data_IF_181644668931
#
_entry.id   IF_181644668931
#
_cell.length_a   1.000
_cell.length_b   1.000
_cell.length_c   1.000
_cell.angle_alpha   90.00
_cell.angle_beta   90.00
_cell.angle_gamma   90.00
#
_symmetry.space_group_name_H-M   'P 1'
#
loop_
_entity.id
_entity.type
_entity.pdbx_description
1 polymer ?
#
# COMPACT_ATOMS: atom_id res chain seq x y z
N UNK A 1 31.76 -23.43 78.80
CA UNK A 1 32.05 -23.37 76.81
C UNK A 1 30.81 -23.36 76.49
N UNK A 2 30.29 -22.13 75.89
CA UNK A 2 29.20 -21.70 74.72
C UNK A 2 29.97 -20.89 73.94
N UNK A 3 29.46 -22.24 72.42
CA UNK A 3 30.20 -21.66 71.32
C UNK A 3 29.00 -21.50 70.50
N UNK A 4 29.31 -19.60 70.34
CA UNK A 4 28.65 -18.82 69.62
C UNK A 4 28.73 -19.25 68.02
N UNK A 5 27.67 -19.83 67.54
CA UNK A 5 27.94 -20.15 65.66
C UNK A 5 27.18 -19.06 64.75
N UNK A 6 28.48 -18.22 64.51
CA UNK A 6 28.38 -17.30 63.26
C UNK A 6 27.71 -17.38 62.30
N UNK A 7 26.29 -17.49 61.63
CA UNK A 7 25.79 -18.13 60.79
C UNK A 7 26.65 -16.44 59.62
N UNK A 8 27.21 -17.41 58.36
CA UNK A 8 27.68 -16.52 57.32
C UNK A 8 26.66 -15.52 56.83
N UNK A 9 27.24 -14.48 56.43
CA UNK A 9 26.68 -13.67 55.31
C UNK A 9 26.09 -14.03 53.61
N UNK A 10 26.72 -14.80 53.79
CA UNK A 10 26.12 -15.50 52.40
C UNK A 10 24.68 -16.51 52.14
N UNK A 11 24.56 -16.78 53.37
CA UNK A 11 22.86 -16.91 53.10
C UNK A 11 21.67 -15.60 52.69
N UNK A 12 22.16 -14.53 53.30
CA UNK A 12 21.45 -13.21 53.31
C UNK A 12 21.77 -12.82 51.83
N UNK A 13 22.77 -13.00 50.72
CA UNK A 13 23.25 -12.67 49.84
C UNK A 13 22.58 -13.54 48.92
N UNK A 14 22.33 -14.76 48.78
CA UNK A 14 21.58 -15.64 48.24
C UNK A 14 20.19 -15.38 48.27
N UNK A 15 19.77 -15.29 49.60
CA UNK A 15 18.07 -14.32 49.62
C UNK A 15 18.04 -13.41 48.61
N UNK A 16 18.77 -12.17 48.69
CA UNK A 16 18.78 -11.16 47.83
C UNK A 16 18.68 -11.26 46.56
N UNK A 17 19.58 -12.29 46.19
CA UNK A 17 19.64 -12.33 44.69
C UNK A 17 18.84 -13.34 44.38
N UNK A 18 17.68 -14.44 44.72
CA UNK A 18 16.54 -14.79 44.45
C UNK A 18 15.83 -14.22 45.06
N UNK A 19 15.51 -12.96 45.44
CA UNK A 19 14.57 -11.94 45.49
C UNK A 19 14.45 -11.06 43.95
N UNK A 20 15.54 -10.62 43.92
CA UNK A 20 15.73 -10.06 42.47
C UNK A 20 15.48 -10.78 40.96
N UNK A 21 15.63 -11.98 41.25
CA UNK A 21 14.92 -12.86 40.15
C UNK A 21 13.77 -13.31 39.71
N UNK A 22 12.79 -12.73 41.10
CA UNK A 22 11.60 -13.33 41.14
C UNK A 22 10.39 -12.35 40.71
N UNK A 23 10.93 -10.40 40.89
CA UNK A 23 10.36 -9.54 40.40
C UNK A 23 10.33 -9.26 38.41
N UNK A 24 9.55 -10.28 38.02
CA UNK A 24 8.98 -10.10 36.86
C UNK A 24 7.51 -9.56 36.96
N UNK A 25 7.73 -7.98 36.98
CA UNK A 25 6.24 -7.43 36.98
C UNK A 25 5.57 -8.21 35.88
N UNK A 26 4.48 -8.54 35.41
CA UNK A 26 3.77 -8.83 34.06
C UNK A 26 3.15 -7.57 34.51
N UNK A 27 3.15 -6.54 32.88
CA UNK A 27 2.48 -5.44 33.37
C UNK A 27 1.18 -5.78 32.85
N UNK A 28 0.18 -5.06 33.34
CA UNK A 28 -1.35 -4.93 32.67
C UNK A 28 -1.35 -3.53 31.62
N UNK A 29 -1.97 -3.86 30.32
CA UNK A 29 -2.52 -3.42 29.29
C UNK A 29 -3.84 -3.09 29.27
N UNK A 30 -4.48 -1.76 29.25
CA UNK A 30 -5.60 -1.69 28.46
C UNK A 30 -5.71 -0.50 27.22
N UNK A 31 -6.72 -0.89 26.82
CA UNK A 31 -7.04 -0.49 25.62
C UNK A 31 -8.23 0.06 24.99
N UNK A 32 -8.20 1.44 24.80
CA UNK A 32 -9.50 1.97 24.64
C UNK A 32 -9.65 2.73 22.92
N UNK A 33 -10.71 2.14 22.68
CA UNK A 33 -11.26 3.07 21.18
C UNK A 33 -11.70 4.65 21.61
N UNK A 34 -11.28 5.22 21.30
CA UNK A 34 -11.88 6.98 21.63
C UNK A 34 -13.06 7.12 20.35
N UNK A 35 -12.66 6.29 18.92
CA UNK A 35 -13.65 6.91 18.07
C UNK A 35 -13.52 5.91 17.09
N UNK A 36 -14.87 5.49 16.55
CA UNK A 36 -15.09 4.33 15.42
C UNK A 36 -15.63 5.25 14.27
N UNK A 37 -15.52 4.64 12.94
CA UNK A 37 -16.25 5.31 11.75
C UNK A 37 -17.96 5.70 11.78
N UNK A 38 -18.51 6.46 11.28
CA UNK A 38 -19.60 6.55 11.31
C UNK A 38 -20.58 5.97 10.75
N UNK A 39 -20.23 5.34 9.72
CA UNK A 39 -20.94 4.30 8.95
C UNK A 39 -20.55 2.97 9.93
N UNK A 40 -19.91 2.54 11.08
CA UNK A 40 -19.92 1.69 11.53
C UNK A 40 -21.60 1.06 11.69
N UNK A 41 -21.47 -0.47 11.25
CA UNK A 41 -22.96 -0.75 11.56
C UNK A 41 -23.43 -1.17 13.15
N UNK A 42 -24.59 -0.87 13.15
CA UNK A 42 -25.57 -0.61 14.66
C UNK A 42 -25.09 -1.78 15.05
N UNK A 43 -24.39 -2.06 16.41
CA UNK A 43 -25.06 -3.08 17.44
C UNK A 43 -23.96 -4.00 16.89
N UNK A 44 -22.75 -3.86 16.15
CA UNK A 44 -21.39 -4.26 16.04
C UNK A 44 -20.48 -4.77 17.17
N UNK A 45 -20.19 -6.19 17.17
CA UNK A 45 -18.90 -5.97 18.45
C UNK A 45 -17.93 -5.76 17.61
N UNK A 46 -16.74 -5.51 18.52
CA UNK A 46 -15.33 -5.12 18.35
C UNK A 46 -14.46 -5.93 18.85
N UNK A 47 -13.86 -6.73 18.16
CA UNK A 47 -12.85 -6.90 18.73
C UNK A 47 -11.45 -6.74 18.57
N UNK A 48 -10.20 -7.09 19.49
CA UNK A 48 -8.91 -6.63 19.52
C UNK A 48 -8.65 -8.16 19.11
N UNK A 49 -7.51 -7.87 17.93
CA UNK A 49 -6.75 -9.09 17.43
C UNK A 49 -5.63 -9.24 17.52
N UNK A 50 -4.40 -10.10 17.85
CA UNK A 50 -2.74 -10.09 17.77
C UNK A 50 -2.16 -11.23 18.69
N UNK A 51 -0.88 -10.82 18.32
CA UNK A 51 -0.09 -12.09 18.44
C UNK A 51 -0.55 -12.65 19.91
N UNK A 52 -1.22 -11.81 20.96
CA UNK A 52 -1.67 -13.05 22.34
C UNK A 52 -2.71 -13.25 22.11
N UNK A 53 -3.56 -13.59 21.02
CA UNK A 53 -4.51 -14.31 20.63
C UNK A 53 -4.31 -15.28 19.57
N UNK A 54 -3.56 -15.39 18.91
CA UNK A 54 -2.74 -16.24 17.93
C UNK A 54 -3.72 -15.89 16.67
N UNK A 55 -4.01 -14.42 16.43
CA UNK A 55 -4.36 -13.63 14.78
C UNK A 55 -5.68 -14.06 14.86
N UNK A 56 -6.95 -14.74 15.79
CA UNK A 56 -8.04 -14.87 15.90
C UNK A 56 -9.08 -14.18 15.75
N UNK A 57 -9.56 -13.47 14.70
CA UNK A 57 -10.50 -11.62 14.64
C UNK A 57 -11.62 -11.97 15.06
N UNK A 58 -12.27 -13.02 15.73
CA UNK A 58 -13.43 -13.56 16.69
C UNK A 58 -13.78 -13.81 17.76
N UNK A 59 -12.20 -14.07 18.82
CA UNK A 59 -12.35 -14.55 20.25
C UNK A 59 -13.45 -13.20 20.78
N UNK A 60 -14.27 -14.35 21.30
CA UNK A 60 -15.00 -13.26 21.91
C UNK A 60 -14.32 -13.64 23.62
N UNK A 61 -13.12 -14.15 24.14
CA UNK A 61 -12.23 -13.29 24.89
C UNK A 61 -11.42 -12.16 24.79
N UNK A 62 -11.68 -11.64 23.60
CA UNK A 62 -11.16 -10.32 23.06
C UNK A 62 -11.86 -9.38 22.91
N UNK A 63 -13.32 -9.62 22.84
CA UNK A 63 -14.24 -8.68 22.57
C UNK A 63 -14.06 -7.69 23.54
N UNK A 64 -13.87 -6.36 22.94
CA UNK A 64 -13.99 -5.25 23.64
C UNK A 64 -15.92 -4.71 24.13
N UNK A 65 -15.53 -4.14 25.49
CA UNK A 65 -16.61 -3.60 26.05
C UNK A 65 -16.95 -2.21 26.23
N UNK A 66 -18.66 -1.75 26.32
CA UNK A 66 -18.42 -0.60 26.14
C UNK A 66 -18.06 0.46 27.71
N UNK A 67 -17.79 1.01 28.63
CA UNK A 67 -17.04 2.18 29.07
C UNK A 67 -18.52 3.13 29.69
N UNK A 68 -18.64 3.21 30.39
CA UNK A 68 -19.66 4.48 30.32
C UNK A 68 -19.85 5.82 30.56
N UNK A 69 -19.08 5.40 29.60
CA UNK A 69 -18.55 6.62 28.69
C UNK A 69 -19.00 6.72 26.86
N UNK A 70 -19.41 5.09 26.92
CA UNK A 70 -19.57 4.84 25.65
C UNK A 70 -18.41 4.54 24.87
N UNK A 71 -17.34 4.35 25.31
CA UNK A 71 -16.06 4.07 24.96
C UNK A 71 -15.59 2.83 24.44
N UNK A 72 -14.97 1.84 23.78
CA UNK A 72 -14.68 0.44 23.54
C UNK A 72 -13.81 0.27 24.16
N UNK A 73 -13.39 -0.28 25.54
CA UNK A 73 -12.30 -0.61 26.60
C UNK A 73 -12.38 -2.37 26.51
N UNK A 74 -10.82 -2.76 26.60
CA UNK A 74 -10.50 -3.91 26.94
C UNK A 74 -9.34 -4.04 27.95
N UNK A 75 -9.12 -4.88 28.51
CA UNK A 75 -7.86 -5.40 29.59
C UNK A 75 -7.55 -6.27 28.70
N UNK A 76 -6.27 -5.92 28.41
CA UNK A 76 -5.48 -7.21 27.76
C UNK A 76 -4.66 -8.25 29.22
N UNK A 77 -4.50 -9.31 28.86
CA UNK A 77 -3.97 -10.29 29.55
C UNK A 77 -2.48 -9.43 30.42
N UNK A 78 -1.99 -10.12 31.24
CA UNK A 78 -0.78 -9.39 31.96
C UNK A 78 0.56 -9.61 30.89
N UNK A 79 1.69 -9.51 30.64
CA UNK A 79 2.55 -9.65 29.72
C UNK A 79 3.55 -8.81 29.58
N UNK A 80 4.39 -9.26 28.96
CA UNK A 80 5.79 -8.35 28.53
C UNK A 80 6.10 -8.53 27.13
N UNK A 81 7.28 -7.81 26.74
CA UNK A 81 7.18 -7.67 25.31
C UNK A 81 6.67 -7.04 24.32
N UNK A 82 6.62 -6.89 23.25
CA UNK A 82 5.70 -6.21 22.58
C UNK A 82 4.46 -6.84 21.65
N UNK A 83 3.41 -6.00 21.76
CA UNK A 83 2.19 -6.52 21.37
C UNK A 83 1.96 -6.27 20.13
N UNK A 84 1.67 -6.79 19.15
CA UNK A 84 1.09 -6.50 17.83
C UNK A 84 -0.59 -6.79 17.55
N UNK A 85 -1.22 -5.68 16.83
CA UNK A 85 -2.74 -6.13 17.22
C UNK A 85 -3.35 -5.49 16.03
N UNK A 86 -4.48 -5.80 15.62
CA UNK A 86 -5.43 -4.95 14.88
C UNK A 86 -6.79 -5.36 15.20
N UNK A 87 -7.86 -3.90 14.82
CA UNK A 87 -9.26 -4.27 15.24
C UNK A 87 -9.82 -4.99 14.26
N UNK A 88 -11.03 -5.86 14.32
CA UNK A 88 -12.34 -6.21 13.48
C UNK A 88 -13.20 -6.24 13.97
N UNK A 89 -14.15 -6.67 13.32
CA UNK A 89 -15.63 -6.76 13.89
C UNK A 89 -15.94 -8.46 13.85
N UNK A 90 -15.17 -9.32 14.01
CA UNK A 90 -15.33 -10.27 14.10
C UNK A 90 -14.56 -11.21 12.69
N UNK A 91 -13.99 -10.72 11.51
CA UNK A 91 -13.74 -11.41 10.27
C UNK A 91 -12.89 -10.55 10.08
N UNK A 92 -12.13 -11.29 9.53
CA UNK A 92 -10.76 -10.54 8.48
C UNK A 92 -11.51 -9.44 7.29
N UNK A 93 -12.41 -9.84 6.78
CA UNK A 93 -13.12 -9.05 5.88
C UNK A 93 -13.57 -7.70 6.48
N UNK A 94 -14.06 -7.47 7.97
CA UNK A 94 -14.18 -6.36 8.82
C UNK A 94 -13.20 -5.86 9.42
N UNK A 95 -11.79 -6.03 8.94
CA UNK A 95 -11.01 -5.27 9.90
C UNK A 95 -10.64 -4.10 9.34
N UNK A 96 -10.13 -3.18 10.55
CA UNK A 96 -9.75 -2.10 10.40
C UNK A 96 -9.09 -1.21 9.22
N UNK A 97 -9.11 -0.07 8.89
CA UNK A 97 -8.30 0.25 7.82
C UNK A 97 -8.78 2.00 7.58
N UNK A 98 -7.11 2.26 7.11
CA UNK A 98 -7.16 3.99 7.08
C UNK A 98 -8.82 4.62 6.62
N UNK A 99 -8.71 5.96 6.91
CA UNK A 99 -9.66 6.73 6.11
C UNK A 99 -10.32 6.82 5.11
N UNK A 100 -9.62 5.78 3.71
CA UNK A 100 -9.33 5.69 2.23
C UNK A 100 -9.60 4.55 2.32
N UNK A 101 -9.73 3.92 3.30
CA UNK A 101 -9.87 2.09 2.68
C UNK A 101 -8.95 1.60 2.64
N UNK A 102 -7.49 1.90 2.79
CA UNK A 102 -6.48 1.23 2.37
C UNK A 102 -6.14 0.46 3.95
N UNK A 103 -5.40 -0.56 3.58
CA UNK A 103 -5.05 -1.56 4.55
C UNK A 103 -3.72 -0.66 5.59
N UNK A 104 -3.83 -0.98 6.99
CA UNK A 104 -2.46 -0.11 7.56
C UNK A 104 -2.11 -1.08 8.45
N UNK A 105 -0.69 -1.31 8.81
CA UNK A 105 0.21 -2.32 9.14
C UNK A 105 -0.62 -2.32 11.00
N UNK A 106 0.31 -3.31 11.30
CA UNK A 106 -0.24 -3.46 12.53
C UNK A 106 -0.18 -2.78 13.68
N UNK A 107 -0.97 -2.09 14.16
CA UNK A 107 -0.89 -1.33 15.47
C UNK A 107 0.31 -2.08 16.72
N UNK A 108 1.09 -1.18 17.42
CA UNK A 108 2.61 -2.11 18.16
C UNK A 108 2.33 -1.09 19.51
N UNK A 109 2.54 -1.86 20.17
CA UNK A 109 2.76 -1.27 21.45
C UNK A 109 3.46 -2.05 22.31
N UNK A 110 4.48 -1.67 23.48
CA UNK A 110 5.10 -2.50 24.74
C UNK A 110 4.74 -2.51 25.70
N UNK A 111 4.40 -3.40 26.74
CA UNK A 111 4.29 -4.00 27.68
C UNK A 111 4.66 -2.76 28.44
N UNK A 112 4.50 -2.24 29.35
CA UNK A 112 4.89 -1.58 30.60
C UNK A 112 5.26 0.41 30.26
N UNK A 113 5.67 0.09 29.13
CA UNK A 113 5.55 1.94 28.41
C UNK A 113 4.39 2.73 29.00
N UNK A 114 3.29 2.10 28.82
CA UNK A 114 2.03 2.38 29.12
C UNK A 114 1.16 1.45 29.93
N UNK A 115 0.09 1.86 30.63
CA UNK A 115 -0.77 1.33 31.54
C UNK A 115 -2.23 1.35 30.50
N UNK A 116 -2.50 2.38 29.84
CA UNK A 116 -3.30 2.79 28.79
C UNK A 116 -2.34 3.16 27.36
N UNK A 117 -3.40 2.87 26.51
CA UNK A 117 -3.12 2.87 25.11
C UNK A 117 -4.75 3.23 24.64
N UNK A 118 -4.30 4.45 23.54
CA UNK A 118 -5.96 4.86 23.15
C UNK A 118 -5.94 4.94 21.54
N UNK A 119 -6.43 4.39 21.00
CA UNK A 119 -6.76 4.25 19.51
C UNK A 119 -7.95 4.81 19.09
N UNK A 120 -7.76 5.05 17.43
CA UNK A 120 -8.88 5.63 16.85
C UNK A 120 -9.14 4.66 15.39
N UNK A 121 -10.37 4.56 14.77
CA UNK A 121 -10.62 3.63 13.98
C UNK A 121 -10.87 4.35 13.18
N UNK A 122 -10.80 4.65 12.05
CA UNK A 122 -10.77 5.70 10.57
C UNK A 122 -11.48 4.82 9.64
N UNK A 123 -11.80 3.61 9.20
CA UNK A 123 -12.48 2.66 8.56
C UNK A 123 -12.60 1.42 8.90
N UNK A 124 -13.72 0.46 7.98
CA UNK A 124 -13.56 -1.01 8.01
C UNK A 124 -13.45 -1.44 6.93
N UNK A 125 -13.07 -2.42 6.59
CA UNK A 125 -12.89 -3.39 4.86
C UNK A 125 -13.78 -3.54 4.23
N UNK A 126 -14.87 -3.65 5.24
CA UNK A 126 -16.17 -4.28 4.42
C UNK A 126 -17.49 -3.01 4.57
N UNK A 127 -16.76 -1.43 4.96
CA UNK A 127 -17.68 -0.22 4.62
C UNK A 127 -17.05 0.80 3.61
N UNK A 128 -17.80 1.50 3.15
CA UNK A 128 -17.52 2.50 2.21
C UNK A 128 -16.39 3.61 2.59
N UNK A 129 -15.27 4.16 2.51
CA UNK A 129 -14.57 5.04 3.05
C UNK A 129 -15.22 6.43 3.29
N UNK A 130 -15.15 7.46 4.49
CA UNK A 130 -15.88 8.24 4.83
C UNK A 130 -15.12 9.40 4.83
N UNK A 131 -13.82 9.16 5.58
CA UNK A 131 -12.74 10.34 6.12
C UNK A 131 -11.84 9.90 4.97
N UNK A 132 -11.64 9.97 3.93
CA UNK A 132 -10.21 9.68 2.87
C UNK A 132 -9.76 11.43 2.95
N UNK A 133 -8.36 11.32 3.67
CA UNK A 133 -7.55 12.31 3.55
C UNK A 133 -6.88 12.66 2.07
N UNK A 134 -7.11 13.63 1.39
CA UNK A 134 -6.46 13.98 0.18
C UNK A 134 -5.57 14.89 0.05
N UNK A 135 -4.76 14.93 -0.49
CA UNK A 135 -3.58 15.99 -1.14
C UNK A 135 -3.69 16.04 -2.82
N UNK A 136 -3.77 17.80 -2.95
CA UNK A 136 -3.65 18.35 -4.56
C UNK A 136 -2.26 18.44 -4.35
N UNK A 137 -1.29 18.07 -5.22
CA UNK A 137 -0.31 19.21 -5.90
C UNK A 137 -1.10 19.96 -6.84
N UNK A 138 -0.10 21.36 -7.11
CA UNK A 138 -0.51 22.16 -8.09
C UNK A 138 0.57 22.63 -8.48
N UNK A 139 1.02 22.69 -9.58
CA UNK A 139 2.62 23.13 -10.55
C UNK A 139 2.05 24.37 -10.43
N UNK A 140 2.52 25.23 -9.63
CA UNK A 140 2.03 26.65 -10.13
C UNK A 140 2.57 27.36 -10.72
N UNK A 141 4.16 26.86 -10.87
CA UNK A 141 5.45 27.62 -12.09
C UNK A 141 6.31 26.35 -12.93
N UNK A 142 5.85 26.63 -13.93
CA UNK A 142 6.83 25.75 -15.05
C UNK A 142 7.73 26.43 -15.38
N UNK A 143 9.38 25.99 -15.64
CA UNK A 143 10.42 26.45 -16.85
C UNK A 143 9.70 27.00 -17.84
N UNK A 144 9.99 28.14 -18.67
CA UNK A 144 9.91 29.05 -19.85
C UNK A 144 10.20 28.35 -21.24
N UNK A 145 10.91 26.82 -20.55
CA UNK A 145 11.29 25.97 -22.11
C UNK A 145 10.27 25.01 -21.96
N UNK A 146 9.39 24.56 -21.18
CA UNK A 146 8.54 23.72 -21.09
C UNK A 146 7.40 23.08 -22.34
N UNK A 147 7.66 21.94 -22.83
CA UNK A 147 7.00 21.83 -24.22
C UNK A 147 5.86 22.54 -23.79
N UNK A 148 4.67 22.48 -24.78
CA UNK A 148 3.44 23.27 -25.12
C UNK A 148 2.84 21.90 -25.28
N UNK A 149 1.31 21.67 -24.04
CA UNK A 149 0.60 20.26 -23.58
C UNK A 149 1.31 19.47 -23.35
N UNK A 150 2.15 19.70 -22.52
CA UNK A 150 2.94 18.63 -22.24
C UNK A 150 2.44 17.64 -20.56
N UNK A 151 2.34 16.49 -21.04
CA UNK A 151 2.19 15.64 -19.41
C UNK A 151 2.71 15.69 -18.61
N UNK A 152 2.26 16.11 -17.25
CA UNK A 152 3.47 15.60 -15.85
C UNK A 152 3.18 14.40 -15.05
N UNK A 153 4.11 13.80 -14.99
CA UNK A 153 3.65 12.33 -13.96
C UNK A 153 4.60 12.96 -12.87
N UNK A 154 3.67 11.94 -11.71
CA UNK A 154 4.20 11.93 -10.71
C UNK A 154 4.96 10.36 -10.08
N UNK A 155 6.40 10.53 -10.37
CA UNK A 155 7.09 9.29 -9.69
C UNK A 155 7.25 9.30 -8.27
N UNK A 156 6.96 8.46 -7.55
CA UNK A 156 7.11 8.07 -5.88
C UNK A 156 7.08 6.52 -5.78
N UNK A 157 7.30 6.63 -4.50
CA UNK A 157 7.58 5.41 -3.55
C UNK A 157 6.14 4.69 -3.52
N UNK A 158 4.92 4.93 -3.87
CA UNK A 158 3.86 4.44 -4.22
C UNK A 158 3.43 3.64 -5.89
N UNK A 159 4.22 4.41 -6.62
CA UNK A 159 4.03 3.56 -8.01
C UNK A 159 5.56 3.19 -8.18
N UNK A 160 6.45 3.14 -7.18
CA UNK A 160 7.15 2.16 -7.99
C UNK A 160 8.37 2.90 -8.14
N UNK A 161 8.70 4.48 -8.49
CA UNK A 161 8.94 5.40 -8.91
C UNK A 161 9.25 4.67 -10.61
N UNK A 162 7.72 4.85 -11.10
CA UNK A 162 7.44 4.69 -12.38
C UNK A 162 7.19 6.30 -12.85
N UNK A 163 8.42 6.99 -13.75
CA UNK A 163 8.63 8.19 -14.04
C UNK A 163 7.45 8.08 -15.09
N UNK A 164 6.62 7.24 -15.79
CA UNK A 164 5.54 7.45 -16.92
C UNK A 164 4.39 6.87 -16.59
N UNK A 165 3.91 6.33 -15.23
CA UNK A 165 2.73 5.83 -14.73
C UNK A 165 1.52 6.83 -15.19
N UNK A 166 0.69 6.30 -16.03
CA UNK A 166 -0.33 6.92 -16.76
C UNK A 166 -1.72 7.02 -15.54
N UNK A 167 -1.50 6.10 -14.66
CA UNK A 167 -2.24 6.52 -13.31
C UNK A 167 -2.19 7.68 -12.24
N UNK A 168 -0.98 8.21 -12.64
CA UNK A 168 -0.48 9.48 -11.31
C UNK A 168 -0.02 10.54 -12.53
N UNK A 169 -0.57 11.07 -13.47
CA UNK A 169 -0.91 12.22 -14.31
C UNK A 169 -1.62 13.28 -13.57
N UNK A 170 -0.87 14.54 -13.88
CA UNK A 170 -1.21 15.80 -13.72
C UNK A 170 -2.09 15.90 -14.67
N UNK A 171 -3.45 16.50 -13.92
CA UNK A 171 -4.70 16.87 -15.32
C UNK A 171 -4.63 18.43 -15.13
N UNK A 172 -4.85 18.92 -16.71
CA UNK A 172 -4.94 20.23 -16.60
C UNK A 172 -6.60 20.91 -16.16
N UNK A 173 -6.58 22.05 -15.43
CA UNK A 173 -8.13 22.66 -15.42
C UNK A 173 -8.07 23.60 -16.83
N UNK A 174 -9.45 24.27 -16.94
CA UNK A 174 -9.99 25.19 -18.01
C UNK A 174 -8.62 26.57 -18.18
N UNK A 175 -8.38 27.02 -16.86
CA UNK A 175 -7.09 27.85 -16.83
C UNK A 175 -5.63 27.17 -17.24
N UNK A 176 -5.44 26.34 -17.26
CA UNK A 176 -4.42 25.42 -17.78
C UNK A 176 -3.54 25.12 -16.40
N UNK A 177 -4.14 24.94 -15.65
CA UNK A 177 -3.08 24.81 -14.30
C UNK A 177 -3.64 23.54 -13.82
N UNK A 178 -2.16 22.96 -13.85
CA UNK A 178 -1.57 21.25 -13.95
C UNK A 178 -1.95 21.04 -12.41
N UNK A 179 -2.91 20.15 -11.95
CA UNK A 179 -3.10 19.54 -10.57
C UNK A 179 -3.07 17.93 -10.86
N UNK A 180 -2.53 16.89 -9.54
CA UNK A 180 -2.92 15.88 -9.28
C UNK A 180 -3.42 15.62 -7.68
N UNK A 181 -4.52 15.09 -7.81
CA UNK A 181 -5.03 14.95 -6.14
C UNK A 181 -4.64 13.08 -5.82
N UNK A 182 -4.06 13.25 -4.18
CA UNK A 182 -3.57 12.18 -4.33
C UNK A 182 -4.38 11.48 -2.95
N UNK A 183 -4.70 10.30 -2.50
CA UNK A 183 -5.29 9.87 -1.52
C UNK A 183 -4.15 9.66 -0.33
N UNK A 184 -4.72 9.61 0.82
CA UNK A 184 -3.47 9.39 1.66
C UNK A 184 -3.42 8.25 2.08
N UNK A 185 -2.79 6.95 0.77
CA UNK A 185 -2.02 5.54 1.23
C UNK A 185 -0.87 5.62 2.21
N UNK A 186 -0.30 6.39 2.79
CA UNK A 186 0.84 6.68 3.30
C UNK A 186 1.17 8.16 4.32
N UNK A 187 1.41 8.50 5.35
CA UNK A 187 1.65 9.77 6.00
C UNK A 187 2.25 10.77 5.13
N UNK A 188 3.45 10.14 4.66
CA UNK A 188 4.39 11.00 3.57
C UNK A 188 4.75 10.18 2.55
N UNK A 189 4.93 10.83 1.45
CA UNK A 189 5.58 10.28 0.16
C UNK A 189 6.60 10.87 -0.56
N UNK A 190 7.60 9.93 -0.98
CA UNK A 190 8.80 10.89 -1.52
C UNK A 190 8.56 10.67 -2.66
N UNK A 191 9.13 12.14 -3.42
CA UNK A 191 8.45 11.66 -5.19
C UNK A 191 9.49 12.91 -5.67
N UNK A 192 8.99 12.33 -7.28
CA UNK A 192 9.63 13.64 -8.65
C UNK A 192 8.76 13.81 -9.54
N UNK A 193 8.69 15.03 -10.18
CA UNK A 193 7.93 14.93 -11.55
C UNK A 193 8.86 15.38 -12.45
N UNK A 194 8.38 14.00 -13.62
CA UNK A 194 8.93 14.37 -14.89
C UNK A 194 7.76 14.76 -16.00
N UNK A 195 8.36 14.41 -17.48
CA UNK A 195 7.60 14.86 -18.66
C UNK A 195 7.36 12.98 -19.03
N UNK A 196 7.76 12.06 -18.30
CA UNK A 196 7.18 10.72 -19.14
C UNK A 196 8.31 9.51 -18.71
N UNK A 197 9.87 10.64 -18.40
CA UNK A 197 11.07 9.68 -18.27
C UNK A 197 12.06 10.48 -17.19
N UNK A 198 12.99 9.72 -16.53
CA UNK A 198 14.11 10.05 -15.61
C UNK A 198 15.25 10.86 -16.42
N UNK A 199 15.14 10.85 -17.86
CA UNK A 199 15.67 11.53 -18.45
C UNK A 199 15.08 12.93 -18.37
N UNK A 200 13.66 13.22 -18.46
CA UNK A 200 12.62 14.61 -18.10
C UNK A 200 12.56 14.66 -17.08
N UNK A 201 13.19 14.07 -16.33
CA UNK A 201 13.00 14.52 -14.50
C UNK A 201 13.48 16.45 -14.34
N UNK A 202 12.52 17.26 -13.24
CA UNK A 202 12.80 18.20 -12.53
C UNK A 202 14.41 17.85 -11.85
N UNK A 203 14.76 19.33 -12.25
CA UNK A 203 16.06 19.49 -11.88
C UNK A 203 15.73 21.14 -10.66
N UNK A 204 17.25 21.41 -10.05
CA UNK A 204 17.17 22.44 -9.97
C UNK A 204 17.50 23.67 -11.29
N UNK A 205 17.69 25.11 -10.58
CA UNK A 205 17.63 25.86 -11.92
C UNK A 205 19.38 26.02 -12.86
N UNK A 206 20.00 24.89 -11.98
CA UNK A 206 21.30 25.14 -13.03
C UNK A 206 21.36 23.98 -13.28
N UNK A 207 20.17 22.54 -13.52
CA UNK A 207 20.36 21.71 -14.15
C UNK A 207 21.05 20.63 -13.40
N UNK A 208 21.29 20.78 -11.96
CA UNK A 208 21.48 19.57 -11.25
C UNK A 208 20.32 18.77 -10.41
N UNK A 209 20.76 17.45 -10.52
CA UNK A 209 19.87 16.56 -10.28
C UNK A 209 19.26 17.13 -8.67
N UNK A 210 17.97 16.90 -8.44
CA UNK A 210 17.89 17.63 -7.20
C UNK A 210 17.19 16.63 -5.81
N UNK A 211 17.48 16.33 -4.13
CA UNK A 211 16.65 15.04 -3.67
C UNK A 211 15.25 14.88 -3.85
N UNK A 212 14.82 13.87 -3.73
CA UNK A 212 12.92 13.92 -3.79
C UNK A 212 12.66 14.98 -2.49
N UNK A 213 11.40 15.33 -3.05
CA UNK A 213 10.92 15.87 -3.06
C UNK A 213 9.85 14.90 -1.94
N UNK A 214 9.60 15.95 -1.05
CA UNK A 214 8.23 15.10 0.52
C UNK A 214 7.22 15.74 0.11
N UNK A 215 6.19 14.89 0.52
CA UNK A 215 4.93 15.64 0.78
C UNK A 215 4.21 15.09 1.71
N UNK A 216 3.97 15.40 2.99
CA UNK A 216 3.67 14.09 3.87
C UNK A 216 1.75 15.02 4.28
N UNK A 217 0.76 13.95 4.49
CA UNK A 217 -0.53 14.10 4.92
C UNK A 217 -1.19 14.98 6.34
N UNK A 218 -0.92 16.07 6.06
CA UNK A 218 -0.91 17.37 7.21
C UNK A 218 -2.39 18.15 6.94
N UNK A 219 -2.41 18.76 7.97
CA UNK A 219 -3.34 19.64 8.32
C UNK A 219 -3.92 20.67 6.73
N UNK A 220 -2.58 20.40 5.58
CA UNK A 220 -2.77 21.04 4.27
C UNK A 220 -3.71 20.46 3.35
N UNK A 221 -4.39 21.37 2.91
CA UNK A 221 -5.21 20.06 1.79
C UNK A 221 -4.44 20.25 -0.12
N UNK A 222 -3.73 21.29 0.23
CA UNK A 222 -3.05 21.47 -0.87
C UNK A 222 -1.30 21.82 -1.17
N UNK A 223 -0.35 21.55 -1.87
CA UNK A 223 0.72 21.81 -2.20
C UNK A 223 0.89 22.40 -3.44
N UNK A 224 1.66 23.83 -3.54
CA UNK A 224 1.85 24.55 -4.83
C UNK A 224 3.82 24.52 -5.25
N UNK A 225 3.63 23.98 -5.89
CA UNK A 225 4.72 23.39 -6.97
C UNK A 225 5.66 24.46 -7.45
N UNK A 226 7.09 24.54 -7.83
CA UNK A 226 7.61 25.36 -8.99
C UNK A 226 8.50 24.54 -9.35
N UNK A 227 8.48 24.41 -10.34
CA UNK A 227 9.82 23.13 -10.97
C UNK A 227 10.80 24.69 -11.60
N UNK A 228 11.64 24.19 -11.42
CA UNK A 228 12.61 25.30 -11.48
C UNK A 228 13.41 25.37 -12.79
N UNK A 229 13.90 23.48 -13.40
CA UNK A 229 14.33 23.13 -14.59
C UNK A 229 13.91 21.94 -15.23
N UNK A 230 14.08 21.51 -16.42
CA UNK A 230 14.04 19.99 -16.52
C UNK A 230 15.11 19.92 -16.94
N UNK A 231 15.89 18.26 -16.88
CA UNK A 231 17.02 17.44 -17.25
C UNK A 231 17.11 17.29 -18.40
N UNK A 232 16.19 17.58 -19.39
CA UNK A 232 16.21 17.32 -20.71
C UNK A 232 14.83 17.41 -21.01
N UNK A 233 14.46 18.11 -22.03
CA UNK A 233 13.24 18.26 -22.69
C UNK A 233 13.06 17.34 -24.17
N UNK A 234 13.68 16.45 -23.89
CA UNK A 234 13.52 14.77 -24.73
C UNK A 234 12.30 13.98 -24.16
N UNK A 235 11.19 14.32 -24.47
CA UNK A 235 9.76 13.80 -24.01
C UNK A 235 9.97 12.85 -25.46
N UNK A 236 9.91 11.41 -24.71
CA UNK A 236 9.62 10.22 -25.49
C UNK A 236 7.94 10.45 -25.38
N UNK A 237 7.67 10.40 -27.08
CA UNK A 237 6.28 10.30 -26.98
C UNK A 237 5.40 9.01 -26.72
N UNK A 238 4.75 9.59 -25.59
CA UNK A 238 4.28 8.16 -24.68
C UNK A 238 3.44 7.52 -25.97
N UNK A 239 3.01 6.37 -26.06
CA UNK A 239 2.12 5.65 -26.77
C UNK A 239 0.96 4.48 -26.10
N UNK A 240 -0.26 4.72 -26.17
CA UNK A 240 -1.38 3.87 -26.22
C UNK A 240 -2.07 2.87 -26.62
N UNK A 241 -1.87 1.47 -26.28
CA UNK A 241 -2.62 0.11 -27.09
C UNK A 241 -3.54 -0.25 -26.08
N UNK A 242 -4.63 -0.56 -26.68
CA UNK A 242 -5.89 -1.31 -25.43
C UNK A 242 -5.47 -2.50 -26.57
N UNK A 243 -5.48 -3.21 -25.16
CA UNK A 243 -5.21 -4.65 -25.39
C UNK A 243 -6.45 -5.56 -24.60
N UNK A 244 -6.66 -6.70 -24.93
CA UNK A 244 -8.28 -7.46 -25.77
C UNK A 244 -7.55 -9.15 -25.22
N UNK A 245 -7.93 -9.74 -24.35
CA UNK A 245 -7.54 -11.43 -24.49
C UNK A 245 -9.47 -12.00 -25.03
N UNK A 246 -9.33 -12.12 -26.48
CA UNK A 246 -10.25 -12.50 -26.93
C UNK A 246 -10.94 -13.90 -26.21
N UNK A 247 -9.78 -14.82 -26.31
CA UNK A 247 -9.70 -15.83 -25.54
C UNK A 247 -8.73 -16.66 -24.41
N UNK A 248 -9.27 -17.13 -23.07
CA UNK A 248 -8.40 -17.44 -22.67
C UNK A 248 -8.65 -19.03 -22.15
N UNK A 249 -7.47 -20.01 -21.31
CA UNK A 249 -8.24 -21.18 -21.46
C UNK A 249 -9.27 -21.67 -20.75
N UNK A 250 -9.85 -22.76 -20.96
CA UNK A 250 -10.80 -23.16 -20.05
C UNK A 250 -10.90 -23.33 -18.96
N UNK A 251 -9.57 -23.48 -18.28
CA UNK A 251 -9.56 -23.73 -16.75
C UNK A 251 -8.95 -22.52 -16.45
N UNK A 252 -9.15 -21.47 -16.83
CA UNK A 252 -9.53 -19.58 -16.15
C UNK A 252 -10.45 -19.78 -15.13
N UNK A 253 -10.56 -19.55 -13.55
CA UNK A 253 -11.63 -18.96 -13.36
C UNK A 253 -12.12 -18.02 -13.39
N UNK A 254 -13.12 -17.42 -12.76
CA UNK A 254 -13.27 -16.19 -12.32
C UNK A 254 -12.64 -15.26 -11.77
N UNK A 255 -12.38 -16.06 -10.50
CA UNK A 255 -11.51 -15.43 -9.25
C UNK A 255 -10.28 -15.44 -9.80
N UNK A 256 -9.80 -15.52 -10.68
CA UNK A 256 -8.30 -15.37 -11.40
C UNK A 256 -7.93 -13.83 -11.96
N UNK A 257 -6.59 -13.21 -10.97
CA UNK A 257 -6.76 -12.76 -11.54
C UNK A 257 -5.56 -12.70 -12.93
N UNK A 258 -5.47 -11.52 -14.09
CA UNK A 258 -4.49 -11.81 -15.02
C UNK A 258 -3.72 -10.41 -14.99
N UNK A 259 -2.57 -10.61 -15.29
CA UNK A 259 -1.77 -9.58 -15.16
C UNK A 259 -1.21 -9.70 -16.92
N UNK A 260 -0.21 -8.43 -17.33
CA UNK A 260 0.86 -8.15 -17.80
C UNK A 260 1.98 -7.88 -17.41
N UNK A 261 3.00 -8.42 -17.91
CA UNK A 261 4.42 -8.58 -17.42
C UNK A 261 5.31 -8.14 -18.51
N UNK A 262 6.49 -7.04 -18.70
CA UNK A 262 7.00 -6.73 -19.87
C UNK A 262 8.13 -5.77 -18.91
N UNK A 263 8.83 -5.26 -20.50
CA UNK A 263 9.93 -4.25 -20.33
C UNK A 263 9.57 -3.42 -19.31
N UNK A 264 8.42 -2.72 -20.00
CA UNK A 264 7.97 -1.37 -19.50
C UNK A 264 7.21 -1.63 -17.53
N UNK A 265 7.25 -2.52 -17.15
CA UNK A 265 7.03 -3.06 -15.55
C UNK A 265 7.85 -3.90 -14.77
N UNK A 266 9.01 -3.46 -15.52
CA UNK A 266 10.31 -4.71 -15.09
C UNK A 266 10.53 -5.88 -14.97
N UNK A 267 9.52 -6.91 -15.64
CA UNK A 267 9.24 -8.34 -15.81
C UNK A 267 8.41 -8.64 -14.07
N UNK A 268 8.01 -7.73 -13.65
CA UNK A 268 6.95 -7.65 -12.21
C UNK A 268 5.60 -8.89 -13.05
N UNK A 269 5.34 -10.17 -12.66
CA UNK A 269 4.45 -10.89 -13.45
C UNK A 269 2.64 -10.60 -12.18
N UNK A 270 3.02 -10.20 -10.90
CA UNK A 270 1.87 -10.00 -10.39
C UNK A 270 1.72 -7.98 -9.61
N UNK A 271 2.59 -7.02 -11.33
CA UNK A 271 1.85 -5.81 -10.80
C UNK A 271 0.42 -5.39 -10.65
N UNK A 272 -0.14 -5.02 -9.54
CA UNK A 272 -1.31 -4.69 -9.47
C UNK A 272 -1.97 -3.58 -10.44
N UNK A 273 -1.16 -2.58 -10.55
CA UNK A 273 -1.21 -2.00 -11.76
C UNK A 273 -1.16 -1.98 -13.05
N UNK A 274 -0.76 -3.03 -13.71
CA UNK A 274 -0.60 -4.23 -14.71
C UNK A 274 -1.78 -5.22 -14.98
N UNK A 275 -2.39 -4.75 -13.81
CA UNK A 275 -3.95 -6.03 -14.10
C UNK A 275 -4.52 -5.89 -14.88
N UNK A 276 -5.27 -6.56 -15.48
CA UNK A 276 -6.21 -6.69 -16.60
C UNK A 276 -8.03 -6.32 -16.01
N UNK A 277 -8.61 -5.64 -16.63
CA UNK A 277 -9.82 -5.09 -16.20
C UNK A 277 -11.19 -5.59 -16.58
N UNK A 278 -11.95 -6.38 -16.49
CA UNK A 278 -13.40 -6.80 -17.03
C UNK A 278 -14.24 -5.60 -17.56
N UNK A 279 -14.87 -6.08 -19.06
CA UNK A 279 -15.87 -5.26 -19.87
C UNK A 279 -17.12 -5.65 -18.79
N UNK A 280 -18.31 -5.06 -19.56
CA UNK A 280 -19.74 -5.55 -19.01
C UNK A 280 -19.87 -6.48 -19.53
N UNK A 281 -19.32 -7.31 -20.14
CA UNK A 281 -19.60 -8.52 -20.99
C UNK A 281 -18.70 -9.45 -20.22
N UNK A 282 -17.90 -9.15 -19.28
CA UNK A 282 -16.78 -9.87 -19.08
C UNK A 282 -15.71 -10.21 -19.66
N UNK A 283 -15.22 -9.39 -20.45
CA UNK A 283 -13.85 -9.36 -21.86
C UNK A 283 -12.91 -8.72 -21.14
N UNK A 284 -11.57 -9.11 -20.97
CA UNK A 284 -10.81 -9.06 -19.86
C UNK A 284 -9.89 -7.62 -21.16
N UNK A 285 -9.26 -6.44 -20.61
CA UNK A 285 -8.51 -5.71 -21.73
C UNK A 285 -7.59 -5.07 -20.62
N UNK A 286 -6.45 -4.40 -21.22
CA UNK A 286 -6.10 -3.25 -20.74
C UNK A 286 -5.26 -2.61 -21.54
N UNK A 287 -5.18 -1.13 -21.26
CA UNK A 287 -4.90 -0.27 -22.11
C UNK A 287 -3.36 0.05 -21.44
N UNK A 288 -2.26 -0.75 -21.97
CA UNK A 288 -1.02 -0.51 -22.13
C UNK A 288 -0.82 0.86 -22.47
N UNK A 289 -0.06 1.44 -21.89
CA UNK A 289 1.00 2.94 -22.26
C UNK A 289 2.57 3.02 -22.05
N UNK A 290 3.25 3.25 -23.13
CA UNK A 290 4.52 2.80 -22.74
C UNK A 290 5.23 3.39 -23.57
N UNK A 291 6.50 4.35 -23.10
CA UNK A 291 7.51 5.36 -24.23
C UNK A 291 8.13 4.43 -25.29
N UNK A 292 8.61 3.44 -25.25
CA UNK A 292 9.17 2.80 -26.51
C UNK A 292 8.12 2.27 -27.42
N UNK A 293 8.71 2.40 -28.91
CA UNK A 293 7.77 2.17 -29.68
C UNK A 293 7.66 0.80 -30.17
N UNK A 294 8.16 -0.05 -29.35
CA UNK A 294 8.02 -1.82 -28.96
C UNK A 294 8.42 -2.07 -27.89
N UNK A 295 7.44 -2.82 -27.29
CA UNK A 295 7.83 -3.23 -26.19
C UNK A 295 7.40 -4.91 -25.57
N UNK A 296 8.17 -5.25 -25.03
CA UNK A 296 8.40 -7.40 -25.08
C UNK A 296 7.31 -7.97 -23.83
N UNK A 297 6.24 -8.71 -23.57
CA UNK A 297 5.56 -8.80 -22.78
C UNK A 297 5.09 -10.34 -22.54
N UNK A 298 4.63 -10.76 -21.40
CA UNK A 298 3.78 -12.07 -21.20
C UNK A 298 2.34 -11.78 -20.68
N UNK A 299 1.44 -12.26 -20.74
CA UNK A 299 0.17 -12.62 -20.14
C UNK A 299 0.35 -13.49 -18.90
N UNK A 300 -0.12 -13.82 -17.69
CA UNK A 300 0.10 -14.30 -16.23
C UNK A 300 -1.14 -14.20 -15.35
N UNK A 301 -0.92 -14.99 -14.60
CA UNK A 301 -2.11 -14.87 -13.61
C UNK A 301 -1.18 -14.49 -12.35
N UNK A 302 -0.19 -13.58 -12.24
CA UNK A 302 0.58 -13.24 -11.09
C UNK A 302 1.72 -13.44 -10.58
N UNK A 303 2.02 -14.53 -11.49
CA UNK A 303 3.47 -15.44 -11.38
C UNK A 303 3.66 -16.20 -12.51
N UNK A 304 5.19 -16.22 -12.48
CA UNK A 304 5.94 -16.85 -13.24
C UNK A 304 5.05 -18.65 -13.37
N UNK A 305 5.30 -18.73 -12.49
CA UNK A 305 4.72 -20.43 -12.97
C UNK A 305 2.83 -20.53 -13.22
N UNK A 306 2.16 -19.39 -13.45
CA UNK A 306 0.95 -19.06 -13.97
C UNK A 306 0.92 -18.33 -15.43
N UNK A 307 2.42 -18.46 -16.29
CA UNK A 307 2.54 -17.85 -17.01
C UNK A 307 1.84 -18.40 -18.52
N UNK A 308 1.15 -17.73 -19.34
CA UNK A 308 0.96 -18.25 -20.44
C UNK A 308 2.10 -19.32 -21.33
N UNK A 309 1.73 -20.39 -22.17
CA UNK A 309 2.35 -21.30 -22.56
C UNK A 309 1.84 -21.96 -23.86
N UNK A 310 1.85 -22.57 -24.49
CA UNK A 310 1.63 -23.32 -26.03
C UNK A 310 1.03 -24.72 -25.33
N UNK A 311 -0.33 -24.47 -26.06
CA UNK A 311 -1.26 -25.77 -26.17
C UNK A 311 -0.43 -27.20 -25.41
N UNK A 312 0.19 -27.50 -25.84
CA UNK A 312 1.39 -28.46 -25.08
C UNK A 312 2.10 -28.19 -24.01
N UNK A 313 1.96 -27.22 -23.37
CA UNK A 313 2.50 -26.26 -21.97
C UNK A 313 3.61 -26.24 -22.42
N UNK A 314 4.57 -25.60 -23.18
CA UNK A 314 5.75 -25.81 -23.96
C UNK A 314 5.60 -24.13 -23.58
N UNK A 315 6.89 -23.63 -22.66
CA UNK A 315 7.20 -21.92 -22.70
C UNK A 315 7.43 -21.24 -24.01
N UNK A 316 6.59 -20.29 -24.42
CA UNK A 316 6.53 -19.34 -25.30
C UNK A 316 7.92 -18.33 -25.34
N UNK A 317 7.99 -17.47 -26.88
CA UNK A 317 8.70 -16.62 -26.22
C UNK A 317 8.10 -15.31 -25.89
N UNK A 318 8.49 -14.17 -25.87
CA UNK A 318 7.87 -12.82 -25.19
C UNK A 318 7.24 -12.40 -26.25
N UNK A 319 5.85 -11.92 -26.31
CA UNK A 319 5.25 -11.53 -27.53
C UNK A 319 5.68 -10.22 -27.04
N UNK A 320 5.67 -9.60 -28.71
CA UNK A 320 6.37 -8.19 -28.85
C UNK A 320 4.96 -7.19 -29.64
N UNK A 321 4.62 -5.97 -29.16
CA UNK A 321 4.18 -5.05 -29.23
C UNK A 321 4.98 -4.11 -30.16
N UNK A 322 4.68 -3.56 -31.15
CA UNK A 322 4.50 -1.95 -31.87
C UNK A 322 3.25 -0.93 -31.79
N UNK A 323 3.84 -0.22 -31.11
CA UNK A 323 2.65 0.80 -31.02
C UNK A 323 2.63 1.62 -32.50
N UNK A 324 1.38 2.17 -32.61
CA UNK A 324 0.46 2.33 -33.59
C UNK A 324 0.40 2.18 -35.13
N UNK A 325 0.79 0.03 -34.66
CA UNK A 325 0.16 -0.27 -35.95
C UNK A 325 -1.36 -0.91 -36.15
N UNK A 326 -1.95 -0.77 -34.81
CA UNK A 326 -3.18 -0.99 -34.81
C UNK A 326 -3.60 -0.03 -33.29
N UNK A 327 -5.24 -0.31 -33.68
CA UNK A 327 -6.07 0.94 -32.62
C UNK A 327 -6.18 -0.50 -31.26
N UNK A 328 -6.34 -1.83 -31.14
CA UNK A 328 -6.52 -2.72 -30.46
C UNK A 328 -5.99 -3.65 -30.84
N UNK A 329 -5.12 -3.80 -29.90
CA UNK A 329 -4.34 -5.79 -29.88
C UNK A 329 -5.14 -7.02 -29.26
N UNK A 330 -5.37 -8.08 -30.18
CA UNK A 330 -6.54 -8.92 -29.87
C UNK A 330 -5.32 -10.39 -29.74
N UNK A 331 -5.46 -10.85 -28.19
CA UNK A 331 -4.42 -11.99 -28.04
C UNK A 331 -5.66 -12.93 -27.46
N UNK A 332 -5.11 -14.13 -27.81
CA UNK A 332 -5.14 -15.68 -27.05
C UNK A 332 -4.23 -16.24 -26.10
N UNK A 333 -4.60 -16.63 -24.71
CA UNK A 333 -3.72 -17.21 -24.27
C UNK A 333 -4.43 -18.99 -24.20
N UNK A 334 -3.73 -19.87 -24.94
CA UNK A 334 -3.86 -21.32 -24.99
C UNK A 334 -3.78 -21.93 -23.74
N UNK A 335 -3.11 -21.71 -22.66
CA UNK A 335 -2.95 -22.64 -21.89
C UNK A 335 -2.13 -22.04 -20.66
N UNK A 336 -2.34 -21.86 -19.32
CA UNK A 336 -1.41 -21.56 -18.40
C UNK A 336 -0.24 -23.02 -17.44
N UNK A 337 0.76 -22.45 -17.89
CA UNK A 337 1.40 -22.79 -16.73
C UNK A 337 1.55 -24.31 -15.78
N UNK A 338 0.86 -23.70 -15.11
CA UNK A 338 0.62 -24.38 -13.75
C UNK A 338 -1.11 -25.30 -14.12
N UNK A 339 -1.32 -25.72 -14.99
CA UNK A 339 -2.63 -26.33 -15.51
C UNK A 339 -3.02 -26.76 -16.78
#
# INVERSE_FOLDING_TARGET
MKTSKKYKPVLLIGFMLVMMFTATSCYRQQVIIEQIPLNTPPGSSIFITGNFNNWDPGDDRFRMQLDSAGRYVITLPRGVGRLEYKFTRGDWTTVEKNGCGYDIENRSLQYGESEITTDRIEGWGDTEPMNCAQKTIVLRNLPENTPENQVFYFASNINNWNPGDVNFIFQMDSHGTHFLTLDKISNCLNYKITMGSWETVETSAGNYDIDNREICFDNSDTVYLNIASWKSLNVKKIRSQVIVLEKLPDATFDTDQIFIAGNFNNWDPGHKSYKFKKDTSGRQFFKLTAEDEKVNFKITRGNWRSVETTISGSDIDDRSLIFGQTDTLFLEVERWKDR
#
